data_IF_799105896137
#
_entry.id   IF_799105896137
#
_cell.length_a   1.000
_cell.length_b   1.000
_cell.length_c   1.000
_cell.angle_alpha   90.00
_cell.angle_beta   90.00
_cell.angle_gamma   90.00
#
_symmetry.space_group_name_H-M   'P 1'
#
loop_
_entity.id
_entity.type
_entity.pdbx_description
1 polymer ?
#
# COMPACT_ATOMS: atom_id res chain seq x y z
N UNK A 1 34.93 -49.77 25.79
CA UNK A 1 33.79 -48.93 25.84
C UNK A 1 34.22 -47.67 25.30
N UNK A 2 34.96 -47.18 25.49
CA UNK A 2 35.22 -45.51 25.36
C UNK A 2 35.57 -45.23 23.66
N UNK A 3 36.07 -46.01 23.04
CA UNK A 3 35.72 -45.72 21.29
C UNK A 3 34.36 -46.07 20.78
N UNK A 4 33.26 -46.98 21.41
CA UNK A 4 32.07 -46.61 20.84
C UNK A 4 31.57 -45.84 21.24
N UNK A 5 31.45 -44.90 22.18
CA UNK A 5 31.06 -43.67 22.58
C UNK A 5 31.28 -42.64 22.34
N UNK A 6 32.90 -42.49 21.71
CA UNK A 6 33.24 -41.62 20.71
C UNK A 6 32.60 -41.38 19.43
N UNK A 7 32.29 -42.36 18.45
CA UNK A 7 31.83 -42.44 17.62
C UNK A 7 30.34 -42.62 17.38
N UNK A 8 29.38 -42.78 18.56
CA UNK A 8 28.19 -42.21 18.70
C UNK A 8 27.96 -40.99 18.74
N UNK A 9 29.08 -40.41 19.72
CA UNK A 9 28.85 -38.74 19.26
C UNK A 9 29.20 -38.14 18.37
N UNK A 10 30.28 -38.63 17.59
CA UNK A 10 30.55 -38.08 16.07
C UNK A 10 29.68 -38.16 15.20
N UNK A 11 28.46 -39.25 15.48
CA UNK A 11 27.26 -39.85 14.21
C UNK A 11 26.47 -38.60 14.72
N UNK A 12 26.44 -38.78 15.53
CA UNK A 12 24.81 -37.59 16.71
C UNK A 12 25.28 -36.40 16.26
N UNK A 13 26.81 -35.90 15.88
CA UNK A 13 26.86 -33.99 15.68
C UNK A 13 26.96 -33.90 14.74
N UNK A 14 26.87 -34.93 13.82
CA UNK A 14 26.78 -34.56 11.87
C UNK A 14 25.27 -35.02 11.42
N UNK A 15 24.32 -35.71 11.96
CA UNK A 15 22.99 -35.61 12.01
C UNK A 15 22.29 -34.38 12.59
N UNK A 16 23.08 -33.08 13.47
CA UNK A 16 22.35 -31.60 13.85
C UNK A 16 22.47 -30.87 12.30
N UNK A 17 23.51 -31.40 11.54
CA UNK A 17 23.79 -29.98 10.24
C UNK A 17 22.85 -30.33 9.29
N UNK A 18 22.13 -31.42 9.56
CA UNK A 18 21.32 -31.45 8.13
C UNK A 18 20.04 -31.38 8.05
N UNK A 19 19.68 -30.77 9.32
CA UNK A 19 18.23 -30.01 9.77
C UNK A 19 18.14 -28.79 9.58
N UNK A 20 18.79 -27.76 9.08
CA UNK A 20 18.78 -26.46 9.25
C UNK A 20 17.73 -26.24 7.55
N UNK A 21 16.64 -27.32 7.01
CA UNK A 21 15.75 -26.30 6.63
C UNK A 21 15.46 -25.07 6.73
N UNK A 22 15.80 -24.33 6.46
CA UNK A 22 15.80 -22.97 6.29
C UNK A 22 14.35 -22.68 5.35
N UNK A 23 13.38 -23.22 5.86
CA UNK A 23 12.07 -22.67 5.15
C UNK A 23 12.48 -21.62 3.90
N UNK A 24 12.33 -21.35 2.99
CA UNK A 24 12.65 -20.24 1.94
C UNK A 24 11.36 -19.33 2.62
N UNK A 25 11.86 -17.87 3.25
CA UNK A 25 11.88 -17.01 3.59
C UNK A 25 9.96 -16.30 2.98
N UNK A 26 9.08 -16.48 3.66
CA UNK A 26 7.93 -16.70 3.16
C UNK A 26 7.67 -14.97 2.34
N UNK A 27 8.01 -15.29 0.83
CA UNK A 27 8.00 -13.69 -0.04
C UNK A 27 6.62 -13.31 0.00
N UNK A 28 7.05 -12.05 1.46
CA UNK A 28 6.09 -11.08 1.06
C UNK A 28 5.52 -10.03 -0.73
N UNK A 29 4.16 -10.55 -0.91
CA UNK A 29 3.97 -9.77 -1.69
C UNK A 29 3.27 -8.42 -1.77
N UNK A 30 3.87 -8.02 -2.80
CA UNK A 30 3.28 -6.21 -2.98
C UNK A 30 2.33 -6.12 -3.02
N UNK A 31 0.95 -5.95 -2.75
CA UNK A 31 -0.18 -5.85 -3.27
C UNK A 31 -0.43 -4.64 -3.97
N UNK A 32 -1.17 -5.48 -5.26
CA UNK A 32 -1.15 -4.43 -6.23
C UNK A 32 -2.82 -3.88 -6.61
N UNK A 33 -3.00 -3.39 -7.33
CA UNK A 33 -4.14 -2.60 -7.18
C UNK A 33 -5.41 -3.47 -8.20
N UNK A 34 -5.37 -4.27 -8.64
CA UNK A 34 -6.15 -5.43 -8.79
C UNK A 34 -6.40 -6.74 -7.73
N UNK A 35 -5.65 -6.08 -6.40
CA UNK A 35 -5.81 -7.76 -5.72
C UNK A 35 -5.79 -6.41 -4.16
N UNK A 36 -6.36 -5.46 -4.54
CA UNK A 36 -6.74 -4.86 -3.17
C UNK A 36 -8.02 -5.21 -2.57
N UNK A 37 -8.16 -5.41 -1.51
CA UNK A 37 -9.25 -5.90 -0.53
C UNK A 37 -10.48 -4.86 -0.50
N UNK A 38 -10.97 -4.68 -1.00
CA UNK A 38 -11.89 -3.71 -1.36
C UNK A 38 -13.32 -3.24 0.11
N UNK A 39 -13.71 -4.98 0.46
CA UNK A 39 -14.44 -5.27 1.40
C UNK A 39 -13.41 -4.93 2.84
N UNK A 40 -12.63 -4.80 2.68
CA UNK A 40 -11.46 -4.34 4.03
C UNK A 40 -11.44 -2.71 3.89
N UNK A 41 -11.18 -1.62 2.96
CA UNK A 41 -11.18 -0.83 2.62
C UNK A 41 -13.09 -0.06 2.70
N UNK A 42 -13.55 -0.37 2.30
CA UNK A 42 -14.79 0.37 2.48
C UNK A 42 -15.68 0.00 4.11
N UNK A 43 -14.90 -0.58 4.66
CA UNK A 43 -15.25 -0.99 6.42
C UNK A 43 -14.54 0.52 6.95
N UNK A 44 -13.67 0.89 6.76
CA UNK A 44 -12.83 2.06 7.21
C UNK A 44 -13.06 3.74 6.32
N UNK A 45 -14.28 3.59 5.81
CA UNK A 45 -14.63 4.92 4.96
C UNK A 45 -15.39 5.58 6.45
N UNK A 46 -15.65 7.19 6.15
CA UNK A 46 -15.37 8.15 7.46
C UNK A 46 -14.59 7.98 8.55
N UNK A 47 -13.33 7.49 8.10
CA UNK A 47 -12.40 7.86 8.82
C UNK A 47 -11.54 8.83 9.14
N UNK A 48 -11.39 9.92 10.54
CA UNK A 48 -10.55 10.83 10.29
C UNK A 48 -9.36 10.63 10.37
N UNK A 49 -9.31 12.12 9.77
CA UNK A 49 -7.33 12.06 9.89
C UNK A 49 -6.53 12.09 10.95
N UNK A 50 -7.07 12.15 12.06
CA UNK A 50 -6.83 12.10 13.73
C UNK A 50 -6.75 10.58 13.98
N UNK A 51 -7.37 9.91 13.56
CA UNK A 51 -7.46 8.36 13.84
C UNK A 51 -6.15 7.70 12.87
N UNK A 52 -4.88 7.40 13.56
CA UNK A 52 -3.60 7.40 13.01
C UNK A 52 -3.71 6.19 13.13
N UNK A 53 -4.21 5.15 13.50
CA UNK A 53 -4.44 3.29 13.20
C UNK A 53 -5.22 3.46 11.98
N UNK A 54 -6.45 3.88 12.26
CA UNK A 54 -7.13 3.39 10.80
C UNK A 54 -6.80 4.11 9.62
N UNK A 55 -6.57 5.29 9.71
CA UNK A 55 -5.54 6.09 8.50
C UNK A 55 -4.20 5.02 7.77
N UNK A 56 -3.43 4.66 9.28
CA UNK A 56 -2.45 3.52 8.75
C UNK A 56 -3.08 2.16 8.14
N UNK A 57 -3.90 1.86 8.71
CA UNK A 57 -4.74 1.00 8.16
C UNK A 57 -5.45 0.70 6.97
N UNK A 58 -5.80 2.27 6.35
CA UNK A 58 -6.12 1.97 5.07
C UNK A 58 -5.03 2.06 4.47
N UNK A 59 -4.16 2.83 4.39
CA UNK A 59 -2.31 2.96 3.57
C UNK A 59 -1.91 1.94 3.75
N UNK A 60 -2.11 0.83 4.44
CA UNK A 60 -1.65 -0.48 4.32
C UNK A 60 -2.64 -1.27 3.64
N UNK A 61 -3.55 -1.26 3.25
CA UNK A 61 -4.64 -2.14 2.70
C UNK A 61 -4.34 -1.50 1.22
N UNK A 62 -3.85 -0.31 0.73
CA UNK A 62 -3.57 0.08 -0.32
C UNK A 62 -2.50 -0.46 -1.05
N UNK A 63 -2.59 0.00 -2.67
CA UNK A 63 -1.66 -0.38 -3.35
C UNK A 63 0.10 0.18 -2.35
N UNK A 64 0.83 -0.80 -2.31
CA UNK A 64 2.38 -0.62 -1.69
C UNK A 64 2.39 -0.41 -0.39
N UNK A 65 0.78 -0.82 0.07
CA UNK A 65 0.92 -1.38 1.65
C UNK A 65 1.87 -1.60 2.29
N UNK A 66 2.93 -2.74 1.75
CA UNK A 66 3.50 -3.25 2.58
C UNK A 66 4.87 -2.93 2.29
N UNK A 67 5.49 -1.74 1.92
CA UNK A 67 6.55 -1.18 1.61
C UNK A 67 6.55 0.18 2.41
N UNK A 68 5.30 0.75 3.08
CA UNK A 68 5.67 1.35 3.57
C UNK A 68 6.12 1.96 5.09
N UNK A 69 6.83 3.16 5.14
CA UNK A 69 8.12 3.39 6.27
C UNK A 69 7.51 3.84 7.24
N UNK A 70 6.63 4.83 6.73
CA UNK A 70 5.75 5.77 7.75
C UNK A 70 4.57 6.79 7.09
N UNK A 71 3.69 7.37 7.96
CA UNK A 71 2.92 8.36 7.31
C UNK A 71 3.13 9.27 8.29
N UNK A 72 2.88 10.15 8.17
CA UNK A 72 2.49 11.94 9.09
C UNK A 72 1.21 12.79 8.65
N UNK A 73 0.51 12.39 9.85
CA UNK A 73 -0.54 12.90 9.63
C UNK A 73 -0.96 14.46 9.98
N UNK A 74 0.09 15.14 10.16
CA UNK A 74 0.05 16.69 10.53
C UNK A 74 -0.55 17.60 9.63
N UNK A 75 -1.29 18.93 10.08
CA UNK A 75 -1.65 19.43 9.36
C UNK A 75 -3.31 19.44 8.68
N UNK A 76 -3.89 18.20 9.13
CA UNK A 76 -4.58 17.02 8.37
C UNK A 76 -4.66 16.80 6.99
N UNK A 77 -2.93 16.30 6.85
CA UNK A 77 -2.57 15.74 5.54
C UNK A 77 -2.22 14.74 5.59
N UNK A 78 -2.40 13.64 4.60
CA UNK A 78 -1.72 12.16 4.94
C UNK A 78 -0.79 12.02 3.65
N UNK A 79 0.61 11.87 4.58
CA UNK A 79 2.17 12.13 3.90
C UNK A 79 2.55 10.44 4.11
N UNK A 80 2.85 10.10 3.45
CA UNK A 80 2.83 8.55 3.22
C UNK A 80 4.23 8.21 2.35
N UNK A 81 5.37 7.62 3.40
CA UNK A 81 6.47 7.54 2.75
C UNK A 81 7.06 6.15 2.56
N UNK A 82 7.00 5.57 1.19
CA UNK A 82 7.62 3.86 1.24
C UNK A 82 8.61 4.13 0.92
N UNK A 83 9.40 2.71 1.35
CA UNK A 83 10.75 2.03 1.06
C UNK A 83 11.12 0.96 1.36
N UNK A 84 11.98 0.23 1.21
CA UNK A 84 12.35 -1.10 1.63
C UNK A 84 12.78 -1.00 3.32
N UNK A 85 12.16 -1.67 4.38
CA UNK A 85 12.15 -1.76 5.74
C UNK A 85 13.42 -3.01 5.99
N UNK A 86 14.15 -3.18 6.40
CA UNK A 86 15.08 -4.29 7.04
C UNK A 86 13.99 -5.40 7.36
N UNK A 87 14.24 -6.89 6.95
CA UNK A 87 13.54 -7.73 7.13
C UNK A 87 11.45 -7.42 7.05
N UNK A 88 11.68 -7.00 5.99
CA UNK A 88 10.30 -6.73 5.35
C UNK A 88 10.10 -8.44 5.21
N UNK A 89 10.56 -8.95 4.24
CA UNK A 89 10.69 -9.92 3.58
C UNK A 89 10.80 -9.60 2.25
N UNK A 90 11.02 -8.09 1.84
CA UNK A 90 10.55 -7.69 0.21
C UNK A 90 11.94 -7.28 -0.81
N UNK A 91 12.16 -8.22 -1.69
CA UNK A 91 13.46 -8.36 -2.33
C UNK A 91 13.56 -6.44 -2.67
N UNK A 92 14.83 -6.02 -3.01
CA UNK A 92 15.13 -4.75 -3.79
C UNK A 92 14.81 -4.77 -5.15
N UNK A 93 14.77 -6.01 -5.93
CA UNK A 93 14.12 -6.37 -7.30
C UNK A 93 12.67 -6.39 -7.12
N UNK A 94 11.91 -7.04 -6.05
CA UNK A 94 10.72 -7.24 -6.09
C UNK A 94 9.69 -5.45 -5.69
N UNK A 95 10.78 -4.93 -4.91
CA UNK A 95 10.00 -3.08 -5.05
C UNK A 95 10.50 -2.79 -6.39
N UNK A 96 11.92 -2.70 -6.89
CA UNK A 96 12.10 -2.06 -8.23
C UNK A 96 11.11 -2.05 -9.34
N UNK A 97 10.66 -3.28 -9.32
CA UNK A 97 9.87 -3.93 -10.09
C UNK A 97 8.59 -3.90 -9.71
N UNK A 98 7.96 -3.14 -8.50
CA UNK A 98 6.86 -2.75 -8.66
C UNK A 98 6.54 -1.07 -8.75
N UNK A 99 7.67 -0.38 -8.16
CA UNK A 99 7.28 1.11 -8.17
C UNK A 99 8.33 1.84 -9.04
N UNK A 100 8.78 1.55 -9.84
CA UNK A 100 9.68 1.58 -11.05
C UNK A 100 8.80 1.28 -12.46
N UNK A 101 9.03 1.95 -13.58
CA UNK A 101 9.04 2.07 -14.50
C UNK A 101 10.34 2.51 -15.46
N UNK A 102 11.60 1.32 -15.56
CA UNK A 102 12.47 1.82 -15.70
C UNK A 102 13.27 2.82 -14.71
N UNK A 103 13.34 4.24 -15.22
CA UNK A 103 13.93 5.01 -14.05
C UNK A 103 13.31 5.83 -13.04
N UNK A 104 12.37 5.45 -13.71
CA UNK A 104 11.02 6.52 -13.40
C UNK A 104 9.74 5.87 -12.21
N UNK A 105 9.59 6.53 -11.44
CA UNK A 105 8.67 5.95 -10.09
C UNK A 105 7.21 5.78 -11.55
N UNK A 106 6.48 4.48 -11.40
CA UNK A 106 5.06 4.33 -11.55
C UNK A 106 3.56 5.20 -10.49
N UNK A 107 3.82 6.63 -10.99
CA UNK A 107 2.67 6.85 -9.97
C UNK A 107 1.15 6.94 -10.24
N UNK A 108 1.02 5.71 -10.80
CA UNK A 108 -0.50 4.94 -11.08
C UNK A 108 -1.00 4.98 -9.42
N UNK A 109 -0.12 4.08 -9.00
CA UNK A 109 -0.28 4.09 -7.52
C UNK A 109 -0.39 4.86 -6.31
N UNK A 110 -0.05 6.10 -7.02
CA UNK A 110 -0.25 7.43 -6.48
C UNK A 110 -1.58 8.12 -6.38
N UNK A 111 -1.64 8.05 -7.85
CA UNK A 111 -3.19 8.70 -7.86
C UNK A 111 -4.51 7.77 -7.26
N UNK A 112 -4.18 6.38 -7.46
CA UNK A 112 -5.04 5.14 -7.06
C UNK A 112 -4.92 5.64 -5.75
N UNK A 113 -3.87 5.54 -4.39
CA UNK A 113 -3.89 5.66 -3.36
C UNK A 113 -4.72 6.94 -3.04
N UNK A 114 -4.50 8.41 -3.89
CA UNK A 114 -4.85 9.54 -3.33
C UNK A 114 -6.67 9.13 -3.95
N UNK A 115 -7.17 8.60 -4.40
CA UNK A 115 -8.39 9.04 -4.42
C UNK A 115 -9.04 7.95 -3.91
N UNK A 116 -8.77 6.99 -3.40
CA UNK A 116 -9.16 6.04 -2.44
C UNK A 116 -9.31 6.91 -0.81
N UNK A 117 -8.33 7.67 -0.37
CA UNK A 117 -8.02 8.63 0.67
C UNK A 117 -8.72 9.36 0.79
N UNK A 118 -9.12 10.13 -0.82
CA UNK A 118 -9.85 11.35 -0.67
C UNK A 118 -11.61 10.51 -0.28
N UNK A 119 -11.84 9.20 -0.46
CA UNK A 119 -13.31 8.61 -0.59
C UNK A 119 -13.87 8.45 0.73
N UNK A 120 -11.90 7.69 1.37
CA UNK A 120 -12.27 6.95 3.09
C UNK A 120 -11.79 7.91 3.61
N UNK A 121 -11.03 9.35 3.53
CA UNK A 121 -10.74 9.71 4.99
C UNK A 121 -11.04 11.43 4.47
N UNK A 122 -12.78 11.77 4.79
CA UNK A 122 -13.64 12.79 4.19
C UNK A 122 -12.70 14.60 4.80
N UNK A 123 -11.72 14.16 5.81
CA UNK A 123 -11.58 15.78 6.61
C UNK A 123 -10.05 15.40 6.23
N UNK A 124 -9.55 15.26 5.44
CA UNK A 124 -7.92 15.15 5.02
C UNK A 124 -7.67 16.30 3.96
N UNK A 125 -7.08 17.15 4.20
CA UNK A 125 -7.08 18.20 3.37
C UNK A 125 -5.64 18.26 1.85
N UNK A 126 -4.87 17.04 2.03
CA UNK A 126 -4.11 16.46 0.74
C UNK A 126 -3.53 15.41 0.90
N UNK A 127 -2.61 15.07 0.36
CA UNK A 127 -2.09 14.20 0.09
C UNK A 127 -0.94 13.98 -0.44
N UNK A 128 0.20 13.02 -0.10
CA UNK A 128 1.62 13.21 -0.43
C UNK A 128 2.15 12.08 -0.19
N UNK A 129 3.19 11.56 -1.28
CA UNK A 129 3.41 10.48 -1.89
C UNK A 129 4.84 10.37 -1.85
N UNK A 130 5.75 9.48 -1.30
CA UNK A 130 7.56 9.83 -1.35
C UNK A 130 7.68 8.54 -1.66
N UNK A 131 8.85 8.22 -2.60
CA UNK A 131 9.41 7.18 -2.92
C UNK A 131 10.76 8.23 -3.37
N UNK A 132 12.20 7.54 -2.47
CA UNK A 132 13.82 7.95 -2.91
C UNK A 132 13.51 9.33 -2.88
N UNK A 133 13.58 9.72 -4.49
CA UNK A 133 13.84 11.68 -4.49
C UNK A 133 12.27 12.06 -5.13
N UNK A 134 11.12 11.15 -5.11
CA UNK A 134 10.29 11.24 -6.10
C UNK A 134 9.15 11.83 -5.05
N UNK A 135 8.35 12.92 -5.48
CA UNK A 135 7.26 13.10 -4.44
C UNK A 135 5.82 13.31 -5.62
N UNK A 136 4.49 12.98 -5.02
CA UNK A 136 3.71 13.68 -5.56
C UNK A 136 2.99 13.97 -4.37
N UNK A 137 2.59 15.45 -4.46
CA UNK A 137 1.76 16.14 -3.74
C UNK A 137 0.64 16.38 -4.37
N UNK A 138 -0.13 16.37 -3.97
CA UNK A 138 -2.00 16.60 -4.16
C UNK A 138 -2.72 17.12 -3.02
N UNK A 139 -3.64 18.39 -3.85
CA UNK A 139 -4.51 19.02 -2.82
C UNK A 139 -6.11 17.76 -3.03
N UNK A 140 -6.81 17.86 -1.56
CA UNK A 140 -7.85 17.38 -1.87
C UNK A 140 -8.95 18.03 -2.86
N UNK A 141 -8.84 18.97 -2.78
CA UNK A 141 -9.85 20.12 -3.75
C UNK A 141 -9.56 19.45 -4.84
N UNK A 142 -8.28 19.15 -5.43
CA UNK A 142 -7.80 18.65 -7.02
C UNK A 142 -8.29 17.10 -6.92
N UNK A 143 -8.53 16.14 -5.93
CA UNK A 143 -8.73 14.91 -6.58
C UNK A 143 -10.16 15.04 -6.77
N UNK A 144 -11.62 15.91 -5.43
CA UNK A 144 -12.71 16.02 -5.35
C UNK A 144 -12.49 16.59 -7.17
N UNK A 145 -12.27 17.52 -7.17
CA UNK A 145 -12.69 18.28 -8.64
C UNK A 145 -12.31 17.25 -9.84
N UNK A 146 -11.56 16.70 -10.03
CA UNK A 146 -11.47 15.29 -11.10
C UNK A 146 -12.81 14.17 -10.78
N UNK A 147 -13.03 14.02 -9.45
CA UNK A 147 -13.35 12.87 -9.13
C UNK A 147 -15.25 13.32 -9.35
N UNK A 148 -15.31 14.71 -9.55
CA UNK A 148 -17.24 15.43 -9.35
C UNK A 148 -16.73 15.45 -11.02
N UNK A 149 -15.88 15.92 -12.02
CA UNK A 149 -15.85 16.16 -13.35
C UNK A 149 -15.93 14.87 -14.01
N UNK A 150 -15.69 13.63 -13.28
CA UNK A 150 -15.77 12.48 -14.35
C UNK A 150 -17.16 11.61 -13.95
N UNK A 151 -17.85 11.87 -12.25
CA UNK A 151 -18.65 11.27 -12.17
C UNK A 151 -20.12 12.31 -11.55
N UNK A 152 -20.62 11.63 -12.42
CA UNK A 152 -21.78 12.65 -12.07
C UNK A 152 -22.32 12.25 -10.84
N UNK A 153 -22.81 11.38 -10.00
CA UNK A 153 -23.28 10.68 -9.28
C UNK A 153 -22.22 10.96 -8.16
N UNK A 154 -21.12 11.73 -8.09
CA UNK A 154 -20.18 11.85 -6.95
C UNK A 154 -20.90 12.28 -5.33
N UNK A 155 -20.66 11.17 -4.60
CA UNK A 155 -21.27 11.14 -3.00
C UNK A 155 -21.14 12.33 -2.20
N UNK A 156 -21.62 13.07 -1.58
CA UNK A 156 -21.20 13.48 0.30
C UNK A 156 -20.34 12.75 0.66
N UNK A 157 -19.20 12.48 0.82
CA UNK A 157 -17.91 12.02 1.23
C UNK A 157 -18.05 11.60 2.88
N UNK A 158 -19.22 12.63 3.63
CA UNK A 158 -19.20 12.16 4.61
C UNK A 158 -20.83 11.06 5.05
N UNK A 159 -21.15 11.12 3.59
CA UNK A 159 -22.36 10.03 3.76
C UNK A 159 -21.51 8.33 3.61
N UNK A 160 -21.22 7.65 4.73
CA UNK A 160 -20.10 6.77 4.39
C UNK A 160 -21.24 5.62 3.41
N UNK A 161 -22.36 5.22 3.69
CA UNK A 161 -23.36 4.69 2.82
C UNK A 161 -23.16 4.86 1.13
N UNK A 162 -23.85 6.42 1.23
CA UNK A 162 -23.26 6.74 -0.30
C UNK A 162 -21.94 6.18 -0.74
N UNK A 163 -20.76 6.65 -0.11
CA UNK A 163 -19.77 6.52 -0.75
C UNK A 163 -19.08 5.22 -0.98
N UNK A 164 -19.67 4.01 0.07
CA UNK A 164 -19.89 3.00 -0.20
C UNK A 164 -20.12 2.12 -1.43
N UNK A 165 -21.18 2.76 -1.80
CA UNK A 165 -22.19 2.47 -2.76
C UNK A 165 -21.63 2.84 -4.27
N UNK A 166 -21.13 4.13 -4.19
CA UNK A 166 -20.48 5.10 -5.65
C UNK A 166 -18.71 3.90 -5.66
N UNK A 167 -18.28 3.12 -4.64
CA UNK A 167 -16.74 2.90 -4.60
C UNK A 167 -17.57 1.27 -5.52
N UNK A 168 -18.58 1.10 -4.95
CA UNK A 168 -19.07 -0.76 -5.90
C UNK A 168 -19.32 -0.51 -6.97
N UNK A 169 -20.34 0.55 -7.41
CA UNK A 169 -20.92 0.80 -8.48
C UNK A 169 -19.48 1.23 -9.56
N UNK A 170 -18.70 2.34 -9.20
CA UNK A 170 -18.01 2.73 -9.97
C UNK A 170 -16.24 2.08 -10.14
N UNK A 171 -16.37 1.11 -9.38
CA UNK A 171 -14.95 0.31 -9.05
C UNK A 171 -14.48 0.19 -10.48
N UNK A 172 -14.62 -0.29 -11.39
CA UNK A 172 -13.66 0.05 -12.69
C UNK A 172 -13.15 1.20 -12.93
N UNK A 173 -13.90 2.00 -13.02
CA UNK A 173 -13.56 3.34 -13.61
C UNK A 173 -12.81 3.98 -12.73
N UNK A 174 -12.86 4.07 -11.32
CA UNK A 174 -12.18 4.16 -10.43
C UNK A 174 -10.61 4.17 -10.83
N UNK A 175 -10.58 2.79 -10.81
CA UNK A 175 -9.30 2.08 -11.52
C UNK A 175 -8.53 2.42 -12.93
N UNK A 176 -9.61 3.01 -13.78
CA UNK A 176 -9.19 3.53 -14.88
C UNK A 176 -8.88 4.93 -14.50
N UNK A 177 -9.75 5.67 -14.06
CA UNK A 177 -8.96 7.06 -13.82
C UNK A 177 -7.81 7.21 -13.20
N UNK A 178 -7.27 6.38 -12.54
CA UNK A 178 -6.16 6.67 -11.65
C UNK A 178 -4.79 6.17 -12.53
N UNK A 179 -5.13 5.12 -13.92
CA UNK A 179 -4.35 5.03 -15.03
C UNK A 179 -4.25 6.07 -16.00
N UNK A 180 -5.78 7.17 -16.22
CA UNK A 180 -5.34 8.30 -17.16
C UNK A 180 -4.45 9.08 -16.62
N UNK A 181 -4.41 9.87 -15.31
CA UNK A 181 -3.94 10.57 -14.60
C UNK A 181 -2.31 10.45 -14.22
N UNK A 182 -2.01 8.89 -14.76
CA UNK A 182 -0.95 8.36 -14.92
C UNK A 182 -0.09 8.79 -16.04
N UNK A 183 -1.05 8.49 -17.21
CA UNK A 183 -0.86 9.41 -18.65
C UNK A 183 -0.54 10.42 -18.99
N UNK A 184 -1.60 11.69 -18.67
CA UNK A 184 -1.90 12.97 -18.82
C UNK A 184 -0.59 13.86 -18.01
N UNK A 185 0.85 13.30 -17.50
CA UNK A 185 1.93 13.93 -16.76
C UNK A 185 2.71 12.97 -17.61
N UNK A 186 2.82 12.29 -18.49
CA UNK A 186 4.55 11.98 -19.12
C UNK A 186 3.81 12.43 -20.40
#
# INVERSE_FOLDING_TARGET
>A
MKRITAIFILILAAAVILAACSEPAHKVKITKIENVNMEKLKKMTGTYVGDNNKVYSIVQSLPGGETVKGIDLSAERIKVTYGLEEGSGISQEQFNKYWFNGKNVDKQNFYYNAIYLALLVPNSKGYSFEIEDTTLDVTRQQVEKELKEEFKDFPDVNDEEAVTKFIDKNKAKLKELASEEYQAFQ
#
